data_IF_924358712395
#
_entry.id   IF_924358712395
#
_cell.length_a   1.000
_cell.length_b   1.000
_cell.length_c   1.000
_cell.angle_alpha   90.00
_cell.angle_beta   90.00
_cell.angle_gamma   90.00
#
_symmetry.space_group_name_H-M   'P 1'
#
loop_
_entity.id
_entity.type
_entity.pdbx_description
1 polymer ?
#
# COMPACT_ATOMS: atom_id res chain seq x y z
N UNK A 1 26.54 -32.15 20.80
CA UNK A 1 26.03 -32.58 19.32
C UNK A 1 24.74 -32.91 19.06
N UNK A 2 23.83 -31.36 19.04
CA UNK A 2 22.40 -31.51 18.86
C UNK A 2 22.03 -32.73 17.96
N UNK A 3 21.33 -33.78 17.62
CA UNK A 3 20.50 -34.60 17.11
C UNK A 3 19.72 -34.28 15.95
N UNK A 4 19.68 -33.87 14.79
CA UNK A 4 19.03 -33.81 13.96
C UNK A 4 18.45 -35.30 13.45
N UNK A 5 16.97 -34.57 13.38
CA UNK A 5 15.62 -35.32 13.03
C UNK A 5 14.80 -34.90 12.34
N UNK A 6 14.71 -35.29 10.67
CA UNK A 6 14.34 -34.58 9.77
C UNK A 6 13.55 -35.82 8.80
N UNK A 7 13.08 -36.82 9.35
CA UNK A 7 12.80 -38.09 8.69
C UNK A 7 11.59 -37.43 7.28
N UNK A 8 10.58 -36.88 7.95
CA UNK A 8 9.40 -36.57 7.24
C UNK A 8 9.70 -35.55 5.88
N UNK A 9 10.91 -34.92 6.12
CA UNK A 9 11.47 -33.75 4.82
C UNK A 9 11.90 -34.44 4.34
N UNK A 10 12.76 -35.23 4.17
CA UNK A 10 13.31 -36.23 3.64
C UNK A 10 13.19 -37.20 2.76
N UNK A 11 11.78 -37.38 3.38
CA UNK A 11 10.54 -38.37 2.68
C UNK A 11 9.38 -37.27 1.81
N UNK A 12 9.10 -36.11 2.06
CA UNK A 12 8.25 -35.28 1.08
C UNK A 12 9.70 -34.97 -0.01
N UNK A 13 10.50 -34.49 0.32
CA UNK A 13 11.75 -33.97 -1.06
C UNK A 13 11.66 -35.00 -1.58
N UNK A 14 11.58 -36.81 -1.50
CA UNK A 14 11.74 -38.04 -2.18
C UNK A 14 10.53 -38.08 -3.21
N UNK A 15 9.64 -38.04 -2.77
CA UNK A 15 8.17 -37.77 -3.00
C UNK A 15 7.76 -36.77 -4.12
N UNK A 16 8.66 -35.35 -3.93
CA UNK A 16 8.45 -34.55 -4.35
C UNK A 16 8.98 -34.39 -6.19
N UNK A 17 10.03 -35.48 -5.72
CA UNK A 17 11.29 -36.01 -6.91
C UNK A 17 10.42 -37.40 -7.59
N UNK A 18 9.65 -37.79 -7.08
CA UNK A 18 8.92 -38.77 -8.03
C UNK A 18 9.75 -40.66 -7.72
N UNK A 19 10.62 -40.14 -6.58
CA UNK A 19 11.96 -41.56 -6.39
C UNK A 19 11.21 -42.67 -5.47
N UNK A 20 11.61 -43.82 -6.15
CA UNK A 20 11.19 -44.76 -4.80
C UNK A 20 12.15 -44.86 -3.35
N UNK A 21 11.98 -45.26 -2.26
CA UNK A 21 12.74 -45.25 -1.05
C UNK A 21 13.93 -45.70 -1.66
N UNK A 22 14.01 -47.17 -2.51
CA UNK A 22 15.15 -47.97 -3.33
C UNK A 22 16.10 -47.15 -3.51
N UNK A 23 15.29 -46.18 -4.71
CA UNK A 23 16.29 -45.57 -5.64
C UNK A 23 16.77 -44.39 -5.22
N UNK A 24 16.28 -43.59 -3.63
CA UNK A 24 16.88 -42.90 -3.15
C UNK A 24 18.30 -43.18 -2.71
N UNK A 25 17.59 -44.25 -1.71
CA UNK A 25 18.92 -45.02 -1.38
C UNK A 25 19.97 -45.47 -1.77
N UNK A 26 19.67 -46.13 -2.95
CA UNK A 26 20.86 -45.81 -3.59
C UNK A 26 21.72 -44.68 -4.61
N UNK A 27 21.25 -43.60 -4.71
CA UNK A 27 21.39 -42.20 -4.98
C UNK A 27 22.71 -41.89 -3.96
N UNK A 28 22.10 -41.71 -2.44
CA UNK A 28 23.09 -41.58 -1.08
C UNK A 28 23.63 -42.67 -0.76
N UNK A 29 23.85 -43.97 -1.96
CA UNK A 29 24.86 -44.87 -1.24
C UNK A 29 24.37 -45.39 0.48
N UNK A 30 23.11 -45.67 0.58
CA UNK A 30 23.41 -46.47 1.70
C UNK A 30 21.98 -47.31 1.81
N UNK A 31 21.45 -48.00 3.03
CA UNK A 31 20.84 -49.34 2.24
C UNK A 31 19.73 -48.66 2.86
N UNK A 32 18.26 -48.97 1.95
CA UNK A 32 17.04 -49.35 2.38
C UNK A 32 16.43 -48.77 3.57
N UNK A 33 16.85 -49.94 4.19
CA UNK A 33 16.58 -50.04 5.67
C UNK A 33 16.96 -48.99 6.49
N UNK A 34 17.98 -48.06 6.08
CA UNK A 34 18.77 -47.12 7.26
C UNK A 34 18.07 -45.85 6.68
N UNK A 35 17.65 -45.84 5.24
CA UNK A 35 16.64 -44.54 4.44
C UNK A 35 15.27 -44.65 5.35
N UNK A 36 14.75 -45.74 5.28
CA UNK A 36 13.55 -46.02 6.19
C UNK A 36 13.88 -45.61 7.79
N UNK A 37 14.65 -45.80 8.15
CA UNK A 37 14.56 -45.19 9.67
C UNK A 37 15.26 -44.06 10.00
N UNK A 38 15.53 -43.31 8.81
CA UNK A 38 16.15 -41.88 9.06
C UNK A 38 14.66 -41.21 8.93
N UNK A 39 13.71 -41.61 7.65
CA UNK A 39 12.13 -41.09 6.99
C UNK A 39 11.75 -41.12 8.29
N UNK A 40 11.79 -41.42 9.13
CA UNK A 40 10.60 -42.52 10.09
C UNK A 40 11.43 -41.98 11.48
N UNK A 41 12.41 -40.88 11.53
CA UNK A 41 12.82 -40.35 12.60
C UNK A 41 13.28 -41.44 14.02
N UNK A 42 13.38 -42.60 13.30
CA UNK A 42 14.21 -43.64 14.59
C UNK A 42 16.03 -43.33 14.06
N UNK A 43 16.43 -42.87 13.48
CA UNK A 43 18.06 -42.45 13.45
C UNK A 43 18.01 -40.84 13.57
N UNK A 44 18.97 -40.43 14.06
CA UNK A 44 19.33 -39.25 13.45
C UNK A 44 20.15 -39.05 12.28
N UNK A 45 19.83 -38.12 11.51
CA UNK A 45 20.80 -37.13 10.34
C UNK A 45 22.65 -37.23 10.72
N UNK A 46 23.46 -38.06 10.16
CA UNK A 46 24.64 -37.70 10.31
C UNK A 46 25.14 -36.57 9.31
N UNK A 47 25.97 -35.60 9.54
CA UNK A 47 26.90 -34.73 9.11
C UNK A 47 27.01 -35.74 7.20
N UNK A 48 27.69 -36.73 7.37
CA UNK A 48 27.87 -37.20 6.02
C UNK A 48 25.98 -37.90 5.05
N UNK A 49 25.62 -37.79 5.94
CA UNK A 49 24.16 -38.19 5.29
C UNK A 49 23.79 -36.59 4.30
N UNK A 50 23.62 -35.60 5.42
CA UNK A 50 23.29 -34.14 4.91
C UNK A 50 23.76 -33.95 3.92
N UNK A 51 24.87 -34.38 4.08
CA UNK A 51 26.08 -33.80 2.54
C UNK A 51 25.66 -34.45 1.87
N UNK A 52 25.34 -36.11 1.80
CA UNK A 52 24.53 -37.31 0.63
C UNK A 52 23.68 -36.54 -0.15
N UNK A 53 22.70 -35.97 0.74
CA UNK A 53 21.42 -35.60 0.60
C UNK A 53 21.38 -34.02 -0.36
N UNK A 54 22.25 -33.32 0.54
CA UNK A 54 22.80 -32.28 -0.61
C UNK A 54 23.11 -32.33 -1.72
N UNK A 55 24.05 -33.30 -2.08
CA UNK A 55 24.43 -33.74 -3.48
C UNK A 55 24.03 -33.77 -4.55
N UNK A 56 22.69 -35.03 -4.03
CA UNK A 56 22.10 -36.12 -4.87
C UNK A 56 20.84 -34.87 -5.10
N UNK A 57 20.41 -34.49 -3.74
CA UNK A 57 18.70 -33.99 -4.04
C UNK A 57 18.78 -32.14 -4.31
N UNK A 58 20.34 -31.63 -4.57
CA UNK A 58 20.37 -30.65 -4.32
C UNK A 58 19.91 -29.11 -3.83
N UNK A 59 19.66 -29.75 -2.33
CA UNK A 59 18.96 -29.04 -1.14
C UNK A 59 19.72 -28.11 -0.61
N UNK A 60 19.72 -26.87 0.15
CA UNK A 60 20.51 -26.28 0.81
C UNK A 60 20.49 -27.33 2.17
N UNK A 61 21.72 -27.22 2.92
CA UNK A 61 21.87 -27.70 3.94
C UNK A 61 21.10 -26.65 5.03
N UNK A 62 21.11 -25.41 4.77
CA UNK A 62 20.57 -24.57 5.59
C UNK A 62 19.15 -24.90 6.06
N UNK A 63 18.38 -25.48 4.68
CA UNK A 63 17.17 -26.03 5.35
C UNK A 63 16.25 -27.16 5.93
N UNK A 64 18.00 -27.66 6.51
CA UNK A 64 17.50 -28.77 7.52
C UNK A 64 18.08 -27.92 8.65
N UNK A 65 18.36 -26.51 8.98
CA UNK A 65 19.11 -26.03 10.40
C UNK A 65 18.01 -25.88 11.27
N UNK A 66 18.41 -26.23 12.82
CA UNK A 66 17.10 -26.39 13.98
C UNK A 66 16.88 -24.47 13.86
N UNK A 67 17.34 -23.26 13.07
CA UNK A 67 17.25 -21.93 12.89
C UNK A 67 15.85 -22.12 11.99
N UNK A 68 15.81 -22.61 10.93
CA UNK A 68 14.51 -22.32 10.02
C UNK A 68 13.07 -22.71 11.04
N UNK A 69 13.76 -23.74 11.64
CA UNK A 69 12.24 -24.68 12.39
C UNK A 69 11.59 -23.91 13.66
N UNK A 70 12.68 -23.30 14.13
CA UNK A 70 12.57 -21.93 15.37
C UNK A 70 12.02 -21.29 14.58
N UNK A 71 11.94 -20.46 13.31
CA UNK A 71 11.37 -19.34 12.55
C UNK A 71 10.35 -20.06 12.22
N UNK A 72 10.10 -20.77 11.99
CA UNK A 72 8.96 -21.58 11.72
C UNK A 72 7.61 -21.53 12.59
N UNK A 73 8.22 -21.91 14.09
CA UNK A 73 8.00 -21.81 15.14
C UNK A 73 7.02 -20.49 15.63
N UNK A 74 8.20 -19.60 15.70
CA UNK A 74 8.23 -18.26 15.96
C UNK A 74 6.68 -17.43 15.07
N UNK A 75 6.59 -17.94 13.71
CA UNK A 75 5.92 -17.20 12.93
C UNK A 75 4.62 -18.02 12.95
N UNK A 76 4.41 -19.30 13.33
CA UNK A 76 3.16 -19.52 14.06
C UNK A 76 2.44 -19.33 15.07
N UNK A 77 3.61 -19.41 16.12
CA UNK A 77 2.96 -18.33 17.58
C UNK A 77 2.25 -17.17 17.12
N UNK A 78 3.44 -16.55 16.44
CA UNK A 78 2.56 -15.03 15.95
C UNK A 78 0.97 -15.17 15.14
N UNK A 79 1.37 -16.00 14.29
CA UNK A 79 -0.11 -16.08 13.81
C UNK A 79 -1.55 -16.53 14.70
N UNK A 80 -1.14 -17.29 15.60
CA UNK A 80 -1.99 -18.12 16.28
C UNK A 80 -2.53 -17.19 17.44
N UNK A 81 -1.32 -16.44 17.97
CA UNK A 81 -1.89 -14.75 18.76
C UNK A 81 -2.42 -14.37 18.06
N UNK A 82 -2.34 -13.98 16.99
CA UNK A 82 -3.65 -12.92 16.19
C UNK A 82 -4.84 -13.21 15.89
N UNK A 83 -4.88 -14.74 16.32
CA UNK A 83 -6.33 -14.94 16.50
C UNK A 83 -7.29 -14.68 17.88
N UNK A 84 -8.36 -13.86 17.55
CA UNK A 84 -9.34 -13.42 18.84
C UNK A 84 -9.84 -14.56 19.31
N UNK A 85 -9.71 -14.25 20.72
CA UNK A 85 -11.09 -15.86 20.94
C UNK A 85 -10.22 -17.32 20.96
N UNK A 86 -8.71 -17.33 20.75
CA UNK A 86 -8.79 -18.56 20.62
C UNK A 86 -7.89 -19.16 22.06
N UNK A 87 -7.81 -19.74 22.33
CA UNK A 87 -6.78 -20.49 23.82
C UNK A 87 -5.05 -20.23 23.27
N UNK A 88 -4.24 -20.05 24.53
CA UNK A 88 -2.66 -19.66 24.18
C UNK A 88 -2.30 -21.58 23.77
N UNK A 89 -2.17 -21.74 22.27
CA UNK A 89 -1.47 -22.68 22.01
C UNK A 89 0.01 -23.00 22.79
N UNK A 90 0.05 -24.24 23.04
CA UNK A 90 1.56 -24.39 23.81
C UNK A 90 2.72 -24.57 23.06
N UNK A 91 3.60 -24.02 23.46
CA UNK A 91 5.03 -23.71 22.38
C UNK A 91 5.10 -24.92 22.04
N UNK A 92 4.92 -26.37 22.82
CA UNK A 92 5.34 -27.81 22.77
C UNK A 92 4.59 -28.08 21.17
N UNK A 93 3.43 -27.72 21.70
CA UNK A 93 2.13 -28.27 20.28
C UNK A 93 2.86 -27.51 19.07
N UNK A 94 3.00 -26.18 18.96
CA UNK A 94 3.73 -25.34 17.80
C UNK A 94 4.81 -26.13 17.17
N UNK A 95 6.24 -26.48 18.13
CA UNK A 95 7.18 -27.38 17.66
C UNK A 95 6.74 -28.72 17.21
N UNK A 96 6.01 -29.36 17.32
CA UNK A 96 5.19 -30.66 17.24
C UNK A 96 4.87 -30.43 15.58
N UNK A 97 3.96 -29.46 15.42
CA UNK A 97 3.67 -28.92 14.20
C UNK A 97 4.32 -28.75 13.32
N UNK A 98 5.08 -27.76 13.55
CA UNK A 98 6.51 -27.67 12.39
C UNK A 98 6.95 -28.86 11.97
N UNK A 99 7.75 -29.24 13.36
CA UNK A 99 8.38 -30.57 12.90
C UNK A 99 7.70 -31.51 12.25
N UNK A 100 6.19 -31.75 12.17
CA UNK A 100 5.86 -33.27 11.62
C UNK A 100 4.97 -32.72 10.33
N UNK A 101 4.28 -31.35 10.31
CA UNK A 101 3.26 -30.99 9.20
C UNK A 101 4.29 -29.63 8.77
N UNK A 102 5.50 -29.89 8.30
CA UNK A 102 5.94 -28.41 7.52
C UNK A 102 5.23 -27.78 6.64
N UNK A 103 4.76 -28.59 5.48
CA UNK A 103 3.78 -28.19 4.35
C UNK A 103 2.67 -27.47 5.11
N UNK A 104 2.24 -27.80 6.20
CA UNK A 104 1.04 -28.17 6.12
C UNK A 104 1.05 -26.65 7.14
N UNK A 105 2.05 -26.29 8.40
CA UNK A 105 2.46 -25.07 9.00
C UNK A 105 2.49 -23.92 7.97
N UNK A 106 3.54 -24.19 6.54
CA UNK A 106 3.47 -23.08 5.69
C UNK A 106 2.22 -22.41 5.20
N UNK A 107 1.52 -23.78 4.82
CA UNK A 107 -0.05 -23.39 4.07
C UNK A 107 -0.48 -22.73 5.36
N UNK A 108 -0.74 -22.71 6.41
CA UNK A 108 -1.47 -21.97 7.57
C UNK A 108 -0.74 -20.71 7.47
N UNK A 109 0.90 -20.52 7.77
CA UNK A 109 1.81 -19.27 7.54
C UNK A 109 0.88 -18.51 6.33
N UNK A 110 0.62 -18.76 5.11
CA UNK A 110 0.47 -18.24 3.69
C UNK A 110 -1.04 -18.10 4.09
N UNK A 111 -1.64 -18.66 4.06
CA UNK A 111 -3.12 -18.37 4.52
C UNK A 111 -3.57 -17.38 5.55
N UNK A 112 -2.74 -16.91 6.43
CA UNK A 112 -2.47 -16.23 7.36
C UNK A 112 -2.19 -15.02 6.76
N UNK A 113 -0.63 -14.64 6.24
CA UNK A 113 -0.41 -13.53 5.34
C UNK A 113 -1.71 -13.10 4.44
N UNK A 114 -2.52 -14.10 3.56
CA UNK A 114 -3.47 -13.65 2.75
C UNK A 114 -4.17 -13.07 3.46
N UNK A 115 -5.05 -13.33 4.40
CA UNK A 115 -6.13 -13.13 5.61
C UNK A 115 -5.29 -11.14 5.99
N UNK A 116 -4.61 -11.16 6.24
CA UNK A 116 -4.12 -10.42 6.99
C UNK A 116 -3.48 -9.26 5.42
N UNK A 117 -3.04 -9.56 4.72
CA UNK A 117 -3.12 -8.86 3.53
C UNK A 117 -4.96 -8.49 3.05
N UNK A 118 -5.36 -9.29 3.09
CA UNK A 118 -7.00 -8.86 2.77
C UNK A 118 -8.28 -7.99 3.93
N UNK A 119 -7.92 -8.17 5.14
CA UNK A 119 -8.24 -7.57 5.86
C UNK A 119 -7.41 -5.74 6.12
N UNK A 120 -6.37 -5.52 5.44
CA UNK A 120 -5.65 -4.21 5.32
C UNK A 120 -6.05 -3.84 4.14
N UNK A 121 -6.29 -4.33 3.40
CA UNK A 121 -6.91 -3.94 1.99
C UNK A 121 -8.40 -3.42 1.90
N UNK A 122 -9.46 -3.92 3.00
CA UNK A 122 -10.22 -3.40 3.35
C UNK A 122 -10.68 -2.43 4.47
N UNK A 123 -9.38 -2.85 5.33
CA UNK A 123 -8.97 -0.96 6.34
C UNK A 123 -8.94 -0.16 5.42
N UNK A 124 -8.07 -0.29 4.46
CA UNK A 124 -7.58 0.81 3.32
C UNK A 124 -8.56 1.26 2.32
N UNK A 125 -9.31 0.09 1.68
CA UNK A 125 -10.91 0.47 1.24
C UNK A 125 -11.71 1.37 1.97
N UNK A 126 -12.12 1.28 3.30
CA UNK A 126 -12.76 1.64 4.15
C UNK A 126 -12.22 3.40 4.36
N UNK A 127 -10.91 3.21 4.98
CA UNK A 127 -10.59 4.29 5.15
C UNK A 127 -10.37 5.83 3.84
N UNK A 128 -10.45 4.93 2.25
CA UNK A 128 -10.93 5.88 1.69
C UNK A 128 -12.19 5.98 1.14
N UNK A 129 -12.59 5.34 1.76
CA UNK A 129 -14.52 5.29 1.32
C UNK A 129 -14.57 6.46 2.26
N UNK A 130 -14.58 6.72 3.23
CA UNK A 130 -14.88 7.62 4.38
C UNK A 130 -14.30 8.56 4.36
N UNK A 131 -13.19 8.93 3.63
CA UNK A 131 -12.61 10.19 3.34
C UNK A 131 -13.32 10.97 2.19
N UNK A 132 -13.56 10.13 1.39
CA UNK A 132 -14.56 10.34 0.20
C UNK A 132 -15.90 10.71 -0.01
N UNK A 133 -16.60 10.24 0.63
CA UNK A 133 -18.01 10.74 1.33
C UNK A 133 -18.59 10.22 0.52
N UNK A 134 -18.89 8.16 0.07
CA UNK A 134 -19.12 8.01 -0.92
C UNK A 134 -20.38 7.19 -0.55
N UNK A 135 -21.32 7.35 0.04
CA UNK A 135 -22.30 6.86 0.73
C UNK A 135 -23.55 6.20 -0.43
N UNK A 136 -23.72 6.16 -1.80
CA UNK A 136 -23.84 5.44 -3.24
C UNK A 136 -22.70 4.56 -3.78
N UNK A 137 -22.60 3.35 -3.30
CA UNK A 137 -22.29 2.01 -3.89
C UNK A 137 -23.31 1.20 -3.21
N UNK A 138 -24.53 1.00 -3.57
CA UNK A 138 -25.06 -0.45 -3.31
C UNK A 138 -24.59 -1.42 -4.10
N UNK A 139 -23.95 -2.58 -2.89
CA UNK A 139 -23.75 -4.13 -3.69
C UNK A 139 -22.33 -4.57 -3.91
N UNK A 140 -21.13 -3.46 -3.65
CA UNK A 140 -19.61 -4.38 -3.81
C UNK A 140 -19.11 -5.02 -3.02
N UNK A 141 -19.82 -5.87 -2.13
CA UNK A 141 -19.23 -6.69 -1.30
C UNK A 141 -19.02 -8.34 -1.42
N UNK A 142 -20.13 -8.61 -2.24
CA UNK A 142 -20.31 -9.85 -2.97
C UNK A 142 -19.79 -10.38 -4.18
N UNK A 143 -18.84 -9.65 -5.14
CA UNK A 143 -18.11 -10.63 -5.98
C UNK A 143 -16.66 -10.39 -5.79
N UNK A 144 -16.29 -11.68 -5.47
CA UNK A 144 -14.90 -11.73 -5.66
C UNK A 144 -14.30 -11.95 -6.45
N UNK A 145 -13.63 -10.50 -6.43
CA UNK A 145 -12.80 -10.11 -7.79
C UNK A 145 -11.82 -11.07 -8.00
N UNK A 146 -12.03 -11.25 -9.53
CA UNK A 146 -10.71 -12.43 -10.29
C UNK A 146 -9.23 -12.29 -9.77
N UNK A 147 -8.16 -12.77 -9.71
CA UNK A 147 -7.19 -13.25 -9.22
C UNK A 147 -6.08 -12.21 -10.77
N UNK A 148 -6.66 -10.70 -10.21
CA UNK A 148 -6.19 -9.90 -11.48
C UNK A 148 -6.21 -8.76 -10.67
N UNK A 149 -5.11 -7.43 -11.04
CA UNK A 149 -4.86 -6.82 -10.37
C UNK A 149 -5.66 -5.80 -9.73
N UNK A 150 -5.04 -5.50 -8.53
CA UNK A 150 -6.26 -4.31 -7.30
C UNK A 150 -6.76 -3.76 -7.92
N UNK A 151 -8.01 -3.02 -7.76
CA UNK A 151 -8.61 -1.67 -8.84
C UNK A 151 -7.56 -0.71 -8.40
N UNK A 152 -7.02 -0.10 -7.33
CA UNK A 152 -5.68 0.52 -6.58
C UNK A 152 -4.49 0.54 -7.23
N UNK A 153 -4.09 -0.71 -7.66
CA UNK A 153 -2.86 -0.44 -8.55
C UNK A 153 -2.82 -0.18 -10.07
N UNK A 154 -4.27 -0.59 -10.65
CA UNK A 154 -4.60 -0.01 -11.63
C UNK A 154 -4.42 1.57 -11.73
N UNK A 155 -4.96 1.90 -10.77
CA UNK A 155 -5.24 3.58 -10.63
C UNK A 155 -3.95 4.19 -10.49
N UNK A 156 -3.13 3.52 -9.96
CA UNK A 156 -1.83 3.96 -8.81
C UNK A 156 -0.62 4.06 -10.43
N UNK A 157 -0.99 2.88 -11.03
CA UNK A 157 -0.16 2.77 -12.52
C UNK A 157 -0.86 3.69 -13.45
N UNK A 158 -2.02 4.02 -13.68
CA UNK A 158 -2.29 5.09 -14.37
C UNK A 158 -1.60 6.47 -13.74
N UNK A 159 -1.50 7.09 -12.88
CA UNK A 159 -1.26 8.20 -12.10
C UNK A 159 0.79 7.98 -12.45
N UNK A 160 1.16 6.62 -12.30
CA UNK A 160 2.59 6.32 -12.40
C UNK A 160 3.16 7.01 -14.29
N UNK A 161 2.87 6.55 -15.13
CA UNK A 161 2.48 6.81 -16.28
C UNK A 161 2.61 8.06 -17.38
N UNK A 162 1.91 8.78 -15.98
CA UNK A 162 1.73 9.88 -15.93
C UNK A 162 2.77 10.72 -15.52
N UNK A 163 3.61 10.41 -14.60
CA UNK A 163 4.49 11.00 -13.25
C UNK A 163 4.20 11.67 -12.64
N UNK A 164 2.89 11.64 -12.35
CA UNK A 164 2.02 12.11 -11.46
C UNK A 164 2.09 13.39 -11.89
N UNK A 165 1.41 13.95 -12.75
CA UNK A 165 1.54 15.73 -13.58
C UNK A 165 0.45 15.40 -14.54
N UNK A 166 -0.37 15.83 -14.40
CA UNK A 166 -1.59 16.23 -15.56
C UNK A 166 -1.71 17.59 -15.92
N UNK A 167 -0.88 18.10 -16.88
CA UNK A 167 -0.70 19.32 -17.26
C UNK A 167 -2.30 20.67 -17.81
N UNK A 168 -2.74 19.69 -18.19
CA UNK A 168 -4.20 20.42 -18.52
C UNK A 168 -5.22 20.53 -17.34
N UNK A 169 -5.33 19.48 -16.30
CA UNK A 169 -6.19 19.85 -15.04
C UNK A 169 -5.17 20.71 -14.19
N UNK A 170 -3.66 20.75 -14.61
CA UNK A 170 -3.08 21.24 -13.44
C UNK A 170 -3.10 22.71 -13.95
N UNK A 171 -2.92 23.49 -15.02
CA UNK A 171 -3.23 24.66 -15.45
C UNK A 171 -4.54 25.39 -15.13
N UNK A 172 -5.92 24.44 -15.15
CA UNK A 172 -6.78 24.37 -15.18
C UNK A 172 -7.43 25.25 -13.85
N UNK A 173 -6.40 24.61 -12.76
CA UNK A 173 -6.62 24.22 -11.42
C UNK A 173 -5.59 25.52 -10.70
N UNK A 174 -4.68 25.90 -11.67
CA UNK A 174 -3.94 27.23 -10.80
C UNK A 174 -4.64 28.32 -12.20
N UNK A 175 -5.80 28.38 -13.02
CA UNK A 175 -6.27 29.28 -13.35
C UNK A 175 -7.75 29.52 -12.46
N UNK A 176 -8.34 28.63 -12.22
CA UNK A 176 -9.06 28.73 -10.65
C UNK A 176 -8.75 29.43 -9.85
N UNK A 177 -7.83 29.04 -9.06
CA UNK A 177 -6.88 29.50 -7.78
C UNK A 177 -6.23 30.90 -8.11
N UNK A 178 -6.09 31.09 -9.80
CA UNK A 178 -6.02 32.49 -9.95
C UNK A 178 -7.08 33.53 -9.55
N UNK A 179 -7.88 33.10 -10.26
CA UNK A 179 -9.74 33.98 -10.43
C UNK A 179 -10.21 33.80 -8.44
N UNK A 180 -9.97 32.67 -7.38
CA UNK A 180 -9.78 32.96 -6.46
C UNK A 180 -9.25 34.17 -6.16
N UNK A 181 -8.05 34.35 -6.06
CA UNK A 181 -7.36 35.20 -5.37
C UNK A 181 -7.41 36.87 -5.92
N UNK A 182 -7.58 37.03 -7.60
CA UNK A 182 -8.36 37.98 -7.61
C UNK A 182 -9.53 38.79 -7.02
N UNK A 183 -10.20 37.48 -6.52
CA UNK A 183 -11.74 38.07 -5.82
C UNK A 183 -11.44 38.49 -4.55
N UNK A 184 -10.39 38.11 -3.66
CA UNK A 184 -9.43 38.45 -2.34
C UNK A 184 -10.84 37.79 -1.31
N UNK A 185 -10.51 37.37 -0.15
CA UNK A 185 -10.97 36.58 0.76
C UNK A 185 -10.40 35.04 1.16
N UNK A 186 -10.76 34.32 1.80
CA UNK A 186 -10.31 32.82 2.27
C UNK A 186 -10.72 32.15 0.96
N UNK A 187 -9.83 31.15 0.71
CA UNK A 187 -10.17 30.07 -0.92
C UNK A 187 -11.37 29.47 0.04
N UNK A 188 -12.01 28.76 1.17
CA UNK A 188 -13.15 28.29 1.18
C UNK A 188 -13.91 28.67 1.34
N UNK A 189 -14.29 29.84 1.30
CA UNK A 189 -15.36 30.99 0.87
C UNK A 189 -15.73 31.03 -0.43
N UNK A 190 -14.88 31.42 -1.36
CA UNK A 190 -14.55 31.76 -2.48
C UNK A 190 -14.96 30.23 -3.39
N UNK A 191 -14.78 29.19 -2.77
CA UNK A 191 -14.86 27.64 -3.52
C UNK A 191 -16.57 27.87 -3.23
N UNK A 192 -17.15 27.70 -2.08
CA UNK A 192 -18.49 27.42 -1.45
C UNK A 192 -19.22 28.91 -2.24
N UNK A 193 -19.17 29.50 -2.63
CA UNK A 193 -19.70 31.39 -3.03
C UNK A 193 -19.55 30.62 -4.88
N UNK A 194 -18.38 29.93 -5.75
CA UNK A 194 -18.74 29.57 -6.89
C UNK A 194 -18.93 28.58 -6.94
N UNK A 195 -18.91 27.33 -6.12
CA UNK A 195 -20.02 26.31 -6.16
C UNK A 195 -21.84 26.89 -6.50
N UNK A 196 -21.68 27.87 -5.58
CA UNK A 196 -23.48 28.06 -5.71
C UNK A 196 -23.46 28.55 -6.91
N UNK A 197 -23.22 29.89 -7.22
CA UNK A 197 -23.26 30.73 -8.19
C UNK A 197 -23.17 30.04 -9.71
N UNK A 198 -22.00 29.18 -9.91
CA UNK A 198 -22.43 28.34 -10.97
C UNK A 198 -22.44 26.90 -11.02
N UNK A 199 -22.60 26.45 -10.26
CA UNK A 199 -23.40 25.09 -9.94
C UNK A 199 -24.28 24.82 -9.39
N UNK A 200 -24.97 26.12 -8.66
CA UNK A 200 -26.17 25.82 -7.72
C UNK A 200 -26.11 24.88 -7.02
N UNK A 201 -24.63 24.75 -6.51
CA UNK A 201 -24.58 23.69 -5.18
C UNK A 201 -24.46 24.58 -3.85
N UNK A 202 -25.57 24.05 -2.98
CA UNK A 202 -25.50 24.50 -1.33
C UNK A 202 -24.27 23.54 -0.48
N UNK A 203 -24.10 24.47 -0.20
CA UNK A 203 -22.79 23.74 1.47
C UNK A 203 -23.76 23.91 2.62
N UNK A 204 -23.62 22.69 2.92
CA UNK A 204 -24.10 22.48 4.50
C UNK A 204 -22.74 22.22 5.34
N UNK A 205 -22.79 22.23 6.56
CA UNK A 205 -22.05 21.57 7.56
C UNK A 205 -23.01 20.82 7.98
N UNK A 206 -22.55 19.53 8.57
CA UNK A 206 -23.15 18.17 9.22
C UNK A 206 -22.80 18.03 10.42
N UNK A 207 -23.32 18.00 11.89
CA UNK A 207 -23.09 18.24 12.96
C UNK A 207 -22.20 17.13 13.46
N UNK A 208 -21.06 17.42 14.22
CA UNK A 208 -20.10 16.22 14.41
C UNK A 208 -20.24 14.86 14.99
N UNK A 209 -19.72 14.17 14.26
CA UNK A 209 -20.23 12.47 14.86
C UNK A 209 -19.53 11.57 13.34
N UNK A 210 -20.29 10.46 13.36
CA UNK A 210 -19.46 9.10 12.27
C UNK A 210 -20.39 9.54 10.75
N UNK A 211 -20.76 10.98 10.63
CA UNK A 211 -21.00 11.24 9.51
C UNK A 211 -19.68 11.60 8.50
N UNK A 212 -19.96 11.23 7.06
CA UNK A 212 -18.44 11.03 6.42
C UNK A 212 -18.28 12.57 6.14
N UNK A 213 -16.94 13.23 5.70
CA UNK A 213 -15.93 14.12 5.66
C UNK A 213 -17.04 14.77 4.73
N UNK A 214 -17.08 14.37 3.43
CA UNK A 214 -18.29 14.94 2.29
C UNK A 214 -18.96 13.76 1.82
N UNK A 215 -20.32 14.54 1.70
CA UNK A 215 -21.47 13.92 0.87
C UNK A 215 -22.25 15.06 0.14
N UNK A 216 -22.42 14.57 -0.99
CA UNK A 216 -23.02 15.20 -2.23
C UNK A 216 -24.67 14.87 -2.54
N UNK A 217 -25.23 15.34 -2.72
CA UNK A 217 -26.77 14.83 -2.99
C UNK A 217 -27.31 15.47 -3.75
N UNK A 218 -26.90 14.86 -5.36
CA UNK A 218 -27.20 15.04 -6.46
C UNK A 218 -28.61 15.89 -6.91
N UNK A 219 -29.24 14.84 -5.86
CA UNK A 219 -30.59 15.68 -6.47
C UNK A 219 -31.37 17.05 -5.95
N UNK A 220 -30.72 17.26 -4.58
CA UNK A 220 -31.37 18.26 -3.92
C UNK A 220 -30.24 19.01 -4.09
N UNK A 221 -28.65 18.66 -4.80
CA UNK A 221 -27.88 19.74 -4.95
C UNK A 221 -26.99 19.98 -4.18
N UNK A 222 -26.87 19.36 -3.03
CA UNK A 222 -26.28 19.68 -2.07
C UNK A 222 -25.14 19.18 -1.33
N UNK A 223 -23.95 19.69 -0.98
CA UNK A 223 -22.77 19.29 -0.36
C UNK A 223 -22.85 19.26 0.89
N UNK A 224 -22.75 17.82 1.88
CA UNK A 224 -22.82 17.72 3.01
C UNK A 224 -20.86 17.83 3.06
N UNK A 225 -20.55 18.79 4.53
CA UNK A 225 -19.20 18.43 4.95
C UNK A 225 -19.09 18.46 6.44
N UNK A 226 -18.34 17.54 7.08
CA UNK A 226 -18.35 17.65 8.24
C UNK A 226 -17.79 18.74 8.89
N UNK A 227 -18.51 19.01 9.93
CA UNK A 227 -18.09 20.28 11.02
C UNK A 227 -16.82 20.22 11.63
N UNK A 228 -15.80 19.10 11.57
CA UNK A 228 -14.88 18.87 12.34
C UNK A 228 -13.71 19.14 11.43
N UNK A 229 -13.88 19.52 10.04
CA UNK A 229 -13.01 19.86 9.19
C UNK A 229 -12.23 21.15 9.43
N UNK A 230 -11.24 20.96 9.21
CA UNK A 230 -9.57 22.14 9.64
C UNK A 230 -10.06 23.07 8.48
N UNK A 231 -10.04 24.47 8.56
CA UNK A 231 -10.13 25.01 7.29
C UNK A 231 -9.51 24.75 5.72
N UNK A 232 -8.49 24.15 5.76
CA UNK A 232 -7.67 23.06 4.18
C UNK A 232 -8.09 22.18 4.35
N UNK A 233 -8.84 21.63 5.12
CA UNK A 233 -9.12 20.39 4.47
C UNK A 233 -11.14 20.45 3.97
N UNK A 234 -11.46 21.55 4.57
CA UNK A 234 -12.44 21.97 4.08
C UNK A 234 -12.27 22.22 2.45
N UNK A 235 -11.45 23.25 2.20
CA UNK A 235 -10.86 23.72 0.78
C UNK A 235 -10.59 22.79 0.38
N UNK A 236 -10.11 21.70 0.73
CA UNK A 236 -10.19 20.86 -0.07
C UNK A 236 -11.27 19.44 -0.75
N UNK A 237 -12.22 19.55 0.00
CA UNK A 237 -13.21 18.83 -0.06
C UNK A 237 -14.15 19.74 -1.11
N UNK A 238 -14.30 21.30 -0.79
CA UNK A 238 -14.77 21.85 -1.97
C UNK A 238 -14.48 22.05 -3.62
N UNK A 239 -12.73 21.92 -3.15
CA UNK A 239 -12.11 21.68 -4.50
C UNK A 239 -12.14 20.34 -5.33
N UNK A 240 -12.22 19.52 -4.55
CA UNK A 240 -12.78 17.89 -4.95
C UNK A 240 -14.20 18.17 -5.83
N UNK A 241 -14.96 18.72 -5.27
CA UNK A 241 -16.42 18.88 -5.65
C UNK A 241 -15.94 19.64 -6.74
N UNK A 242 -15.73 20.72 -6.81
CA UNK A 242 -15.89 21.42 -7.84
C UNK A 242 -15.14 21.02 -9.35
N UNK A 243 -13.86 20.60 -8.69
CA UNK A 243 -13.25 19.35 -9.94
C UNK A 243 -14.30 18.52 -10.55
N UNK A 244 -14.75 17.74 -9.81
CA UNK A 244 -15.86 16.60 -10.28
C UNK A 244 -17.09 17.40 -10.70
N UNK A 245 -17.40 18.91 -10.94
CA UNK A 245 -18.46 19.02 -11.57
C UNK A 245 -18.21 19.87 -12.85
N UNK A 246 -16.88 20.76 -12.22
CA UNK A 246 -16.17 21.61 -13.78
C UNK A 246 -15.09 21.60 -14.15
N UNK A 247 -14.49 20.49 -14.41
CA UNK A 247 -13.27 19.50 -14.86
C UNK A 247 -13.71 18.07 -15.53
N UNK A 248 -14.75 17.90 -15.22
CA UNK A 248 -15.46 16.31 -15.61
C UNK A 248 -15.07 16.07 -17.18
N UNK A 249 -15.21 17.41 -18.00
CA UNK A 249 -14.88 16.96 -19.62
C UNK A 249 -13.20 16.67 -19.59
N UNK A 250 -12.61 17.11 -19.01
CA UNK A 250 -11.33 17.01 -18.91
C UNK A 250 -10.57 15.84 -18.12
N UNK A 251 -11.17 15.47 -17.36
CA UNK A 251 -10.92 14.23 -16.69
C UNK A 251 -10.84 12.97 -17.39
N UNK A 252 -12.27 13.11 -18.12
CA UNK A 252 -13.05 12.41 -18.95
C UNK A 252 -12.20 11.59 -20.30
N UNK A 253 -11.56 13.13 -20.87
CA UNK A 253 -10.68 12.99 -21.79
C UNK A 253 -9.15 11.77 -21.42
N UNK A 254 -9.02 12.23 -20.10
CA UNK A 254 -7.69 11.19 -19.68
C UNK A 254 -8.01 10.32 -19.67
N UNK A 255 -8.97 9.94 -18.60
CA UNK A 255 -9.01 8.38 -18.20
C UNK A 255 -9.93 7.19 -19.67
N UNK A 256 -10.13 8.02 -21.00
CA UNK A 256 -10.48 7.51 -22.02
C UNK A 256 -8.68 7.27 -22.56
N UNK A 257 -7.75 7.82 -22.40
CA UNK A 257 -6.86 7.44 -22.92
C UNK A 257 -6.42 6.20 -22.33
N UNK A 258 -6.33 5.46 -21.51
CA UNK A 258 -6.46 4.41 -20.16
C UNK A 258 -7.15 2.92 -20.66
N UNK A 259 -6.69 2.35 -20.81
CA UNK A 259 -7.82 0.36 -20.73
C UNK A 259 -8.15 0.34 -19.36
N UNK A 260 -9.38 0.31 -18.57
CA UNK A 260 -10.06 0.37 -17.52
C UNK A 260 -10.47 -1.18 -17.35
N UNK A 261 -10.32 -1.97 -16.50
CA UNK A 261 -10.50 -3.74 -16.18
C UNK A 261 -12.44 -3.26 -16.10
N UNK A 262 -12.93 -2.57 -15.43
CA UNK A 262 -14.51 -2.21 -15.32
C UNK A 262 -14.37 -0.69 -14.46
N UNK A 263 -15.82 -0.07 -14.55
CA UNK A 263 -16.38 1.36 -14.58
C UNK A 263 -15.38 1.74 -12.77
N UNK A 264 -15.28 0.49 -12.02
CA UNK A 264 -15.30 0.92 -10.85
C UNK A 264 -14.06 1.44 -10.64
N UNK A 265 -12.95 0.71 -11.11
CA UNK A 265 -11.35 1.25 -11.09
C UNK A 265 -11.18 2.48 -12.02
N UNK A 266 -12.38 2.73 -13.02
CA UNK A 266 -12.37 4.14 -13.68
C UNK A 266 -13.05 4.86 -12.80
N UNK A 267 -14.39 4.91 -11.78
CA UNK A 267 -14.42 5.75 -10.93
C UNK A 267 -13.67 6.55 -10.11
N UNK A 268 -12.78 5.22 -9.12
CA UNK A 268 -11.67 5.56 -8.69
C UNK A 268 -10.61 6.55 -9.21
N UNK A 269 -10.05 6.18 -10.18
CA UNK A 269 -9.13 7.10 -11.19
C UNK A 269 -9.70 8.91 -11.33
N UNK A 270 -11.40 8.48 -11.77
CA UNK A 270 -11.53 10.00 -12.04
C UNK A 270 -11.64 10.54 -10.33
N UNK A 271 -11.55 9.87 -9.21
CA UNK A 271 -11.26 10.93 -7.86
C UNK A 271 -10.36 10.97 -7.43
N UNK A 272 -9.58 9.86 -7.83
CA UNK A 272 -8.14 10.13 -7.79
C UNK A 272 -7.67 12.13 -8.94
N UNK A 273 -8.07 11.39 -9.92
CA UNK A 273 -7.95 12.88 -10.89
C UNK A 273 -8.52 14.45 -9.82
N UNK A 274 -9.87 14.62 -9.31
CA UNK A 274 -10.43 15.63 -8.71
C UNK A 274 -9.84 15.33 -7.49
N UNK A 275 -9.36 14.75 -6.91
CA UNK A 275 -8.44 15.12 -5.55
C UNK A 275 -6.66 15.59 -5.96
N UNK A 276 -6.31 15.28 -6.87
CA UNK A 276 -5.00 16.10 -7.86
C UNK A 276 -5.68 17.09 -8.46
N UNK A 277 -6.68 17.50 -8.61
CA UNK A 277 -6.56 19.15 -9.29
C UNK A 277 -7.40 19.89 -7.69
N UNK A 278 -7.89 19.39 -6.77
CA UNK A 278 -7.81 19.81 -5.44
C UNK A 278 -6.74 20.06 -4.79
N UNK A 279 -5.84 19.32 -4.87
CA UNK A 279 -4.28 19.68 -4.40
C UNK A 279 -3.53 20.91 -5.16
N UNK A 280 -3.81 20.62 -6.67
CA UNK A 280 -3.26 21.89 -7.70
C UNK A 280 -3.91 23.51 -7.59
N UNK A 281 -5.68 23.40 -6.86
CA UNK A 281 -5.98 24.81 -6.78
C UNK A 281 -5.83 24.98 -5.56
N UNK A 282 -5.40 24.12 -4.76
CA UNK A 282 -5.02 25.40 -2.87
C UNK A 282 -4.05 25.09 -2.67
N UNK A 283 -2.56 24.62 -3.90
CA UNK A 283 -1.28 24.38 -4.36
C UNK A 283 -0.99 25.12 -5.42
N UNK A 284 -1.46 26.22 -5.90
CA UNK A 284 -0.99 26.41 -7.34
C UNK A 284 0.30 26.27 -7.78
N UNK A 285 0.74 25.47 -8.72
CA UNK A 285 2.07 25.75 -9.20
C UNK A 285 3.04 26.26 -9.23
N UNK A 286 2.70 27.58 -10.06
CA UNK A 286 4.28 28.43 -10.34
C UNK A 286 4.53 29.07 -8.49
N UNK A 287 3.47 29.32 -7.83
CA UNK A 287 3.51 29.77 -6.73
C UNK A 287 4.36 28.60 -5.49
N UNK A 288 3.74 27.60 -5.89
CA UNK A 288 3.93 26.57 -5.06
C UNK A 288 5.23 26.21 -5.22
N UNK A 289 5.58 26.30 -6.83
CA UNK A 289 7.47 25.93 -6.63
C UNK A 289 8.31 27.17 -6.54
N UNK A 290 7.78 28.23 -6.78
CA UNK A 290 8.91 29.19 -6.46
C UNK A 290 9.06 29.47 -4.48
N UNK A 291 8.01 29.22 -3.98
CA UNK A 291 7.91 28.86 -2.65
C UNK A 291 9.21 27.66 -2.25
N UNK A 292 9.00 26.83 -2.88
CA UNK A 292 9.56 25.30 -2.72
C UNK A 292 10.73 26.12 -2.47
N UNK A 293 11.55 26.44 -3.99
CA UNK A 293 12.79 26.62 -4.60
C UNK A 293 13.64 27.82 -3.18
N UNK A 294 12.59 28.91 -3.29
CA UNK A 294 13.50 29.98 -2.37
C UNK A 294 13.34 29.20 -0.81
N UNK A 295 12.89 28.16 -0.07
CA UNK A 295 12.67 27.46 1.02
C UNK A 295 13.55 26.64 1.35
N UNK A 296 14.14 26.04 0.05
CA UNK A 296 15.09 24.82 -0.30
C UNK A 296 14.33 23.24 -0.27
N UNK A 297 13.04 24.04 -0.42
CA UNK A 297 12.08 22.54 -0.05
C UNK A 297 11.91 21.91 1.05
N UNK A 298 11.71 22.87 2.09
CA UNK A 298 11.27 22.62 3.77
C UNK A 298 10.02 22.72 3.76
N UNK A 299 9.39 21.43 3.86
CA UNK A 299 7.98 21.27 4.01
C UNK A 299 7.52 21.57 5.36
N UNK A 300 7.76 21.87 6.45
CA UNK A 300 7.41 22.97 7.37
C UNK A 300 7.19 23.92 6.96
N UNK A 301 8.03 24.89 6.77
CA UNK A 301 7.91 26.32 6.28
C UNK A 301 6.73 26.10 5.07
N UNK A 302 6.95 25.30 4.84
CA UNK A 302 5.83 25.29 3.01
C UNK A 302 4.47 25.54 3.78
N UNK A 303 4.58 23.99 4.51
CA UNK A 303 3.02 23.72 5.08
C UNK A 303 2.85 25.26 5.87
N UNK A 304 3.26 25.90 6.75
CA UNK A 304 2.82 26.93 7.41
C UNK A 304 2.44 28.16 6.13
N UNK A 305 3.57 28.14 5.26
CA UNK A 305 3.43 29.30 4.59
C UNK A 305 2.11 29.43 3.63
N UNK A 306 1.23 27.78 3.45
CA UNK A 306 0.28 28.01 2.81
C UNK A 306 -0.92 27.15 3.21
N UNK A 307 -0.57 27.53 5.06
CA UNK A 307 -1.84 26.75 5.99
C UNK A 307 -2.10 25.35 5.17
N UNK A 308 -1.42 24.62 4.80
CA UNK A 308 -1.45 23.26 5.01
C UNK A 308 -0.95 22.31 5.46
N UNK A 309 -1.32 20.67 5.44
CA UNK A 309 -0.72 19.79 6.24
C UNK A 309 0.54 19.24 5.80
N UNK A 310 1.59 18.64 6.50
CA UNK A 310 2.66 17.89 5.67
C UNK A 310 2.64 17.00 4.85
N UNK A 311 1.60 16.14 4.44
CA UNK A 311 1.39 14.96 3.81
C UNK A 311 0.48 15.97 2.34
N UNK A 312 -0.01 17.19 2.43
CA UNK A 312 -0.48 17.84 1.39
C UNK A 312 0.66 18.25 0.67
N UNK A 313 1.85 19.02 1.69
CA UNK A 313 3.14 19.55 0.96
C UNK A 313 3.74 18.29 0.26
N UNK A 314 4.08 17.37 1.05
CA UNK A 314 4.64 16.09 0.07
C UNK A 314 3.91 15.57 -0.92
N UNK A 315 2.83 15.85 -0.81
CA UNK A 315 1.95 15.36 -2.21
C UNK A 315 2.15 16.27 -3.18
N UNK A 316 1.96 17.45 -2.57
CA UNK A 316 2.44 18.47 -4.31
C UNK A 316 3.89 18.14 -4.79
N UNK A 317 4.48 18.42 -4.03
CA UNK A 317 6.22 18.49 -4.25
C UNK A 317 6.24 16.90 -5.19
N UNK A 318 5.64 15.53 -4.83
CA UNK A 318 5.91 15.06 -5.86
C UNK A 318 5.14 14.77 -7.24
N UNK A 319 4.09 15.99 -7.42
CA UNK A 319 3.57 16.10 -8.56
C UNK A 319 4.10 17.50 -9.35
N UNK A 320 5.21 18.20 -9.13
CA UNK A 320 6.23 19.43 -9.54
C UNK A 320 6.67 18.83 -11.11
N UNK A 321 6.05 18.60 -11.99
CA UNK A 321 6.64 17.41 -13.47
C UNK A 321 6.43 18.55 -14.62
N UNK A 322 6.06 19.82 -14.52
CA UNK A 322 5.66 20.24 -15.52
C UNK A 322 6.92 20.53 -16.50
N UNK A 323 6.73 20.54 -17.55
CA UNK A 323 7.97 20.39 -18.74
C UNK A 323 8.80 21.53 -19.06
N UNK A 324 7.95 23.05 -18.96
CA UNK A 324 8.11 24.17 -18.42
C UNK A 324 8.95 24.36 -17.78
N UNK A 325 8.73 24.09 -16.47
CA UNK A 325 9.14 24.37 -15.33
C UNK A 325 9.20 22.87 -14.44
N UNK A 326 9.69 22.26 -14.54
CA UNK A 326 10.07 20.60 -13.56
C UNK A 326 10.93 21.28 -12.26
N UNK A 327 10.24 20.82 -10.98
CA UNK A 327 10.50 21.08 -9.82
C UNK A 327 11.60 19.74 -9.69
N UNK A 328 12.05 19.52 -8.11
CA UNK A 328 12.43 18.36 -8.09
C UNK A 328 11.73 17.24 -7.93
N UNK A 329 12.47 16.30 -8.51
CA UNK A 329 11.54 14.93 -8.96
C UNK A 329 11.44 14.10 -6.94
N UNK A 330 10.23 14.43 -6.59
CA UNK A 330 10.38 13.44 -5.25
C UNK A 330 9.68 12.26 -5.72
N UNK A 331 9.47 10.80 -4.64
CA UNK A 331 8.96 9.79 -4.71
C UNK A 331 8.14 10.50 -2.85
N UNK A 332 7.03 9.92 -2.71
CA UNK A 332 6.63 9.84 -1.50
C UNK A 332 5.59 8.40 -1.14
N UNK A 333 6.17 7.95 0.14
CA UNK A 333 5.67 6.87 1.23
C UNK A 333 5.13 7.61 2.07
N UNK A 334 3.49 6.62 2.38
CA UNK A 334 3.03 6.83 3.73
C UNK A 334 3.07 5.11 4.60
N UNK A 335 3.84 5.02 5.63
CA UNK A 335 3.90 3.87 6.46
C UNK A 335 3.24 4.00 7.70
N UNK A 336 2.16 2.98 7.53
CA UNK A 336 1.94 2.98 9.15
C UNK A 336 3.36 1.89 10.56
N UNK A 337 2.70 2.02 12.23
CA UNK A 337 3.72 1.51 13.00
C UNK A 337 4.14 -0.19 12.48
N UNK A 338 2.88 -0.78 11.56
CA UNK A 338 2.98 -2.13 11.08
C UNK A 338 3.98 -2.42 9.99
N UNK A 339 4.60 -1.35 9.58
CA UNK A 339 4.98 -1.65 8.31
C UNK A 339 4.66 -1.63 6.82
N UNK A 340 3.15 -1.23 6.93
CA UNK A 340 1.75 -0.85 6.19
C UNK A 340 2.00 -0.01 5.34
N UNK A 341 2.51 0.04 3.91
CA UNK A 341 2.45 1.03 3.27
C UNK A 341 0.84 1.52 2.69
N UNK A 342 0.26 2.40 3.14
CA UNK A 342 -1.29 2.96 3.07
C UNK A 342 -1.14 4.18 1.96
N UNK A 343 0.35 4.86 1.18
CA UNK A 343 0.35 5.55 0.37
C UNK A 343 1.84 5.07 -0.70
N UNK A 344 1.54 5.45 -1.83
CA UNK A 344 3.33 5.65 -2.72
C UNK A 344 2.87 6.28 -3.93
N UNK A 345 3.44 7.08 -4.05
CA UNK A 345 3.36 8.35 -4.97
C UNK A 345 5.05 8.42 -5.45
N UNK A 346 5.08 8.46 -7.03
CA UNK A 346 6.72 8.88 -7.67
C UNK A 346 6.53 9.64 -9.21
N UNK A 347 6.98 10.36 -8.78
CA UNK A 347 7.67 11.30 -9.92
C UNK A 347 9.40 10.84 -11.11
N UNK A 348 9.28 9.90 -10.09
CA UNK A 348 10.95 9.31 -10.38
C UNK A 348 10.73 8.12 -10.77
N UNK A 349 11.65 7.60 -12.40
CA UNK A 349 12.23 6.41 -12.25
C UNK A 349 11.79 5.37 -11.11
N UNK A 350 11.85 5.58 -9.88
CA UNK A 350 12.33 4.54 -9.09
C UNK A 350 10.98 3.30 -9.03
N UNK A 351 11.01 2.76 -9.30
CA UNK A 351 10.36 1.36 -9.17
C UNK A 351 10.35 0.60 -7.96
N UNK A 352 9.10 1.39 -6.92
CA UNK A 352 9.02 0.45 -5.78
C UNK A 352 8.25 -1.03 -6.46
N UNK A 353 9.13 -2.05 -6.22
CA UNK A 353 9.05 -3.53 -6.67
C UNK A 353 7.75 -3.93 -6.29
N UNK A 354 6.79 -4.32 -7.46
CA UNK A 354 5.42 -5.03 -7.34
C UNK A 354 5.43 -6.19 -6.05
N UNK A 355 6.75 -6.89 -5.77
CA UNK A 355 6.99 -7.70 -4.59
C UNK A 355 7.69 -7.13 -3.62
N UNK A 356 7.22 -7.10 -2.47
CA UNK A 356 7.94 -6.57 -1.20
C UNK A 356 9.59 -6.72 -1.60
N UNK A 357 10.47 -5.73 -1.36
CA UNK A 357 11.79 -5.68 -1.39
C UNK A 357 12.83 -5.24 -2.00
N UNK A 358 12.63 -4.17 -2.09
CA UNK A 358 13.41 -2.73 -2.81
C UNK A 358 14.07 -2.42 -1.40
N UNK A 359 15.03 -1.59 -1.42
CA UNK A 359 16.09 -0.87 -0.81
C UNK A 359 15.22 -0.07 0.38
N UNK A 360 14.43 0.91 -0.21
CA UNK A 360 13.78 2.14 0.33
C UNK A 360 13.13 1.50 1.83
N UNK A 361 12.93 0.21 2.11
CA UNK A 361 12.39 -0.65 3.56
C UNK A 361 13.07 -0.24 4.56
N UNK A 362 14.51 0.24 4.56
CA UNK A 362 15.41 0.05 5.63
C UNK A 362 15.37 0.99 6.48
N UNK A 363 15.10 2.55 5.40
CA UNK A 363 14.36 3.82 6.07
C UNK A 363 13.86 3.87 7.20
N UNK A 364 12.35 2.70 6.75
CA UNK A 364 10.82 3.07 7.62
C UNK A 364 11.31 2.47 8.90
N UNK A 365 12.11 1.43 8.85
CA UNK A 365 12.58 1.22 10.37
C UNK A 365 13.18 2.09 11.23
N UNK A 366 14.33 2.63 10.63
CA UNK A 366 14.92 3.48 11.07
C UNK A 366 14.13 5.13 11.60
N UNK A 367 12.90 5.25 10.77
CA UNK A 367 12.71 6.16 11.00
C UNK A 367 10.90 5.90 12.85
N UNK A 368 11.12 4.67 12.27
CA UNK A 368 10.29 4.65 13.50
C UNK A 368 11.26 4.45 14.69
N UNK A 369 12.39 3.95 15.03
CA UNK A 369 13.39 3.96 15.90
C UNK A 369 13.85 5.65 16.68
N UNK A 370 13.71 6.13 15.38
CA UNK A 370 14.10 8.15 15.62
C UNK A 370 12.49 9.27 15.29
N UNK A 371 11.69 8.70 16.02
CA UNK A 371 10.61 9.38 15.53
C UNK A 371 10.53 11.27 16.03
N UNK A 372 10.39 12.11 14.95
CA UNK A 372 10.56 13.50 14.84
C UNK A 372 11.55 13.90 14.38
N UNK A 373 12.49 12.90 13.44
CA UNK A 373 13.99 13.09 13.48
C UNK A 373 13.46 12.93 11.01
N UNK A 374 14.57 14.10 10.39
CA UNK A 374 14.74 13.33 8.97
C UNK A 374 16.34 13.15 9.02
N UNK A 375 16.18 11.43 8.62
CA UNK A 375 17.09 10.40 8.31
C UNK A 375 17.60 10.52 7.32
N UNK A 376 18.18 11.29 6.75
CA UNK A 376 19.15 11.21 5.12
C UNK A 376 19.53 10.07 5.16
N UNK A 377 19.77 10.18 3.94
CA UNK A 377 20.37 8.38 3.30
C UNK A 377 20.85 8.52 1.69
N UNK A 378 22.04 8.46 1.28
CA UNK A 378 22.95 8.46 0.08
C UNK A 378 22.23 6.90 -0.14
N UNK A 379 22.55 6.24 -1.33
CA UNK A 379 22.90 5.18 -1.71
C UNK A 379 23.70 5.48 -3.55
N UNK A 380 25.27 4.96 -3.09
CA UNK A 380 25.99 4.99 -4.19
C UNK A 380 25.59 4.16 -5.26
N UNK A 381 25.40 4.44 -6.42
CA UNK A 381 25.10 3.09 -6.92
C UNK A 381 26.21 2.93 -8.17
#
# INVERSE_FOLDING_TARGET
>A
MSKIFMGVRLRSLRQERGMTQVALAQALGISPSYLNQLEQDQRPFTVSVLLKVHRVLGVDIQQFSEDEQARLVAQLSDAVAAVPDLPAVPQAELRELAAKLPQLSQALLALHRRHQQDTQRLHTLADRLSRVGMDEAPGWVDDALPPGQMPFEAVRDFFFAHRNYFDSLDRAAEALAQQAQAQGGALPEWLTQHLRHQHGVFVLRSEAGDAPLRRFDAASRTLHLSADLQPSQQAFQLATQLALLELQPQMQTLLATHHWQDEATRRLASIGLANYVAGALILPYGRFLQAAESLGYDIELLGQRFGVGYEMVCHRLSTLQRSDAPGVPFFFIRVDRAGNISKRQSATHFHFSKTGGSCPLWNVYEAFAQPGRILPRSEER
#
